data_IF_466329568226
#
_entry.id   IF_466329568226
#
_cell.length_a   1.000
_cell.length_b   1.000
_cell.length_c   1.000
_cell.angle_alpha   90.00
_cell.angle_beta   90.00
_cell.angle_gamma   90.00
#
_symmetry.space_group_name_H-M   'P 1'
#
loop_
_entity.id
_entity.type
_entity.pdbx_description
1 polymer ?
#
# COMPACT_ATOMS: atom_id res chain seq x y z
N UNK A 1 13.05 57.50 71.34
CA UNK A 1 13.80 56.72 69.96
C UNK A 1 13.13 55.63 69.84
N UNK A 2 12.14 55.75 69.20
CA UNK A 2 11.75 54.20 68.80
C UNK A 2 12.14 53.85 67.31
N UNK A 3 12.69 52.84 67.40
CA UNK A 3 12.80 51.98 66.40
C UNK A 3 12.16 51.10 65.97
N UNK A 4 11.03 51.16 64.99
CA UNK A 4 9.80 50.22 64.78
C UNK A 4 10.88 49.04 63.81
N UNK A 5 10.58 48.23 63.95
CA UNK A 5 11.40 46.86 62.76
C UNK A 5 9.84 46.90 61.63
N UNK A 6 10.25 47.18 60.74
CA UNK A 6 9.56 46.83 59.94
C UNK A 6 9.74 45.28 59.48
N UNK A 7 8.53 44.96 59.48
CA UNK A 7 8.23 43.51 59.10
C UNK A 7 8.26 43.28 57.51
N UNK A 8 8.79 42.51 56.78
CA UNK A 8 9.13 42.22 55.66
C UNK A 8 8.52 40.75 55.27
N UNK A 9 7.21 41.32 54.99
CA UNK A 9 6.76 39.70 54.41
C UNK A 9 6.85 39.44 53.03
N UNK A 10 7.81 38.22 53.22
CA UNK A 10 8.11 36.87 52.29
C UNK A 10 7.09 36.76 51.64
N UNK A 11 6.60 36.76 50.52
CA UNK A 11 5.28 36.35 49.88
C UNK A 11 5.92 35.43 48.73
N UNK A 12 6.02 34.24 49.25
CA UNK A 12 6.99 33.29 48.53
C UNK A 12 5.50 32.50 47.61
N UNK A 13 5.88 33.07 46.26
CA UNK A 13 4.90 33.09 45.09
C UNK A 13 4.90 31.12 44.95
N UNK A 14 4.28 30.27 44.98
CA UNK A 14 4.40 29.21 44.86
C UNK A 14 4.02 28.54 43.29
N UNK A 15 4.80 28.99 42.26
CA UNK A 15 4.26 28.57 41.01
C UNK A 15 4.56 27.30 40.63
N UNK A 16 2.92 26.91 40.47
CA UNK A 16 2.84 25.75 40.32
C UNK A 16 2.41 25.51 38.62
N UNK A 17 4.05 24.92 38.10
CA UNK A 17 4.46 24.33 36.98
C UNK A 17 3.41 23.13 36.64
N UNK A 18 2.45 23.75 35.55
CA UNK A 18 1.75 22.11 35.64
C UNK A 18 2.60 21.86 34.21
N UNK A 19 2.89 20.93 34.83
CA UNK A 19 3.53 19.69 33.24
C UNK A 19 2.10 19.22 32.41
N UNK A 20 1.91 19.40 31.65
CA UNK A 20 1.15 19.30 30.61
C UNK A 20 1.64 17.38 30.14
N UNK A 21 1.23 16.84 31.07
CA UNK A 21 1.51 15.60 29.90
C UNK A 21 0.62 15.24 29.24
N UNK A 22 1.61 15.12 27.89
CA UNK A 22 1.01 14.96 26.51
C UNK A 22 1.07 13.66 26.44
N UNK A 23 -0.68 12.68 26.65
CA UNK A 23 -0.47 11.33 26.34
C UNK A 23 0.21 11.56 24.77
N UNK A 24 1.54 10.87 24.30
CA UNK A 24 1.22 10.33 23.36
C UNK A 24 0.31 9.34 22.99
N UNK A 25 -0.77 9.38 22.40
CA UNK A 25 -1.68 8.29 22.00
C UNK A 25 -0.71 7.05 20.64
N UNK A 26 0.03 6.23 20.91
CA UNK A 26 0.81 5.59 19.96
C UNK A 26 -0.20 4.74 19.52
N UNK A 27 -0.80 5.00 18.62
CA UNK A 27 -1.50 4.66 17.44
C UNK A 27 -0.91 3.57 16.78
N UNK A 28 -1.30 2.13 17.02
CA UNK A 28 -0.10 1.82 15.73
C UNK A 28 -1.27 1.16 14.71
N UNK A 29 -1.22 1.65 13.97
CA UNK A 29 -2.25 2.08 12.90
C UNK A 29 -1.26 0.86 12.11
N UNK A 30 -1.58 -0.51 12.24
CA UNK A 30 -1.19 -1.52 11.21
C UNK A 30 -1.59 -1.51 9.77
N UNK A 31 -0.70 -0.65 9.16
CA UNK A 31 -1.12 0.14 7.54
C UNK A 31 -0.69 -1.39 6.69
N UNK A 32 -0.10 -2.43 6.89
CA UNK A 32 0.39 -3.08 6.18
C UNK A 32 -1.27 -4.18 5.72
N UNK A 33 -0.90 -4.77 4.68
CA UNK A 33 -1.82 -5.43 4.16
C UNK A 33 -1.81 -6.65 4.66
N UNK A 34 -2.44 -7.65 4.75
CA UNK A 34 -2.31 -9.07 4.88
C UNK A 34 -1.04 -9.63 4.28
N UNK A 35 -0.40 -10.83 5.30
CA UNK A 35 0.47 -11.55 4.66
C UNK A 35 -0.36 -12.57 3.36
N UNK A 36 0.93 -12.74 2.29
CA UNK A 36 0.53 -13.60 0.83
C UNK A 36 0.89 -14.74 1.47
N UNK A 37 -0.07 -15.79 1.50
CA UNK A 37 0.36 -17.06 1.97
C UNK A 37 1.41 -17.75 0.52
N UNK A 38 2.39 -18.02 1.17
CA UNK A 38 3.18 -19.16 -0.15
C UNK A 38 3.94 -18.18 -0.64
N UNK A 39 4.06 -16.60 -0.63
CA UNK A 39 5.14 -15.90 -0.75
C UNK A 39 6.39 -15.91 -0.13
N UNK A 40 7.42 -16.14 -0.83
CA UNK A 40 8.71 -16.44 -0.31
C UNK A 40 8.99 -14.87 1.11
N UNK A 41 9.75 -15.43 1.93
CA UNK A 41 10.19 -14.48 2.95
C UNK A 41 10.65 -13.17 2.77
N UNK A 42 11.31 -13.64 1.62
CA UNK A 42 12.17 -12.06 0.74
C UNK A 42 11.13 -11.54 -0.31
N UNK A 43 10.20 -11.29 -0.30
CA UNK A 43 9.14 -10.91 -1.50
C UNK A 43 9.82 -9.39 -0.87
N UNK A 44 9.82 -8.68 -2.07
CA UNK A 44 9.77 -7.17 -2.25
C UNK A 44 8.28 -6.67 -2.39
N UNK A 45 7.71 -7.30 -3.30
CA UNK A 45 6.51 -6.12 -3.45
C UNK A 45 4.83 -7.49 -3.86
N UNK A 46 4.16 -6.84 -3.26
CA UNK A 46 2.57 -7.28 -3.22
C UNK A 46 1.87 -6.45 -4.50
N UNK A 47 1.22 -6.88 -5.38
CA UNK A 47 0.03 -6.39 -6.31
C UNK A 47 -1.36 -6.36 -5.00
N UNK A 48 -1.64 -5.37 -5.09
CA UNK A 48 -2.98 -5.04 -4.40
C UNK A 48 -3.97 -4.53 -5.22
N UNK A 49 -4.89 -5.22 -5.77
CA UNK A 49 -5.79 -5.18 -6.91
C UNK A 49 -6.89 -4.14 -6.31
N UNK A 50 -6.91 -4.14 -5.50
CA UNK A 50 -8.48 -3.00 -4.49
C UNK A 50 -7.76 -1.60 -4.70
N UNK A 51 -6.85 -1.17 -4.70
CA UNK A 51 -5.93 0.74 -5.41
C UNK A 51 -5.29 0.25 -6.45
N UNK A 52 -5.06 -1.01 -7.30
CA UNK A 52 -4.35 -0.96 -8.45
C UNK A 52 -2.91 -0.76 -8.36
N UNK A 53 -2.66 -0.82 -7.15
CA UNK A 53 -1.33 -0.54 -6.56
C UNK A 53 -0.07 -1.72 -6.25
N UNK A 54 1.22 -1.44 -5.62
CA UNK A 54 1.26 -2.19 -4.68
C UNK A 54 2.06 -2.05 -3.57
N UNK A 55 2.16 -2.79 -2.52
CA UNK A 55 2.84 -2.53 -1.50
C UNK A 55 4.75 -3.09 -1.41
N UNK A 56 5.02 -2.27 -0.97
CA UNK A 56 6.56 -2.17 -0.63
C UNK A 56 7.16 -3.34 0.42
N UNK A 57 7.31 -3.89 0.87
CA UNK A 57 7.42 -5.03 1.99
C UNK A 57 8.50 -4.22 3.14
N UNK A 58 9.30 -4.41 2.27
CA UNK A 58 10.53 -3.77 3.33
C UNK A 58 10.39 -2.40 3.89
N UNK A 59 10.09 -1.63 2.80
CA UNK A 59 9.51 0.02 3.03
C UNK A 59 8.60 0.18 3.88
N UNK A 60 7.28 -1.30 3.83
CA UNK A 60 6.29 -0.75 4.53
C UNK A 60 5.07 0.62 4.02
N UNK A 61 5.58 1.01 2.40
CA UNK A 61 4.70 1.99 2.15
C UNK A 61 3.79 1.42 0.59
N UNK A 62 3.01 1.76 0.45
CA UNK A 62 1.95 1.43 -0.87
C UNK A 62 2.45 2.35 -1.88
N UNK A 63 2.73 2.02 -3.24
CA UNK A 63 3.04 2.12 -4.51
C UNK A 63 1.82 2.78 -5.51
N UNK A 64 1.38 3.95 -5.23
CA UNK A 64 -0.05 4.14 -6.29
C UNK A 64 -0.20 4.96 -7.22
N UNK A 65 -0.20 4.84 -8.49
CA UNK A 65 -0.26 5.91 -9.30
C UNK A 65 -1.56 6.87 -9.08
N UNK A 66 -1.20 8.40 -8.54
CA UNK A 66 -1.68 9.67 -8.28
C UNK A 66 -1.27 10.84 -9.66
N UNK A 67 -2.22 11.35 -10.12
CA UNK A 67 -2.38 12.67 -10.99
C UNK A 67 -0.94 11.63 -12.42
N UNK A 68 -1.23 10.34 -12.57
CA UNK A 68 -0.37 10.40 -13.88
C UNK A 68 1.33 9.91 -13.39
N UNK A 69 1.44 9.85 -12.02
CA UNK A 69 2.51 9.48 -11.79
C UNK A 69 2.50 8.67 -10.40
N UNK A 70 3.58 7.96 -10.17
CA UNK A 70 3.83 6.46 -9.26
C UNK A 70 4.05 7.07 -7.88
N UNK A 71 3.20 7.54 -6.73
CA UNK A 71 3.61 7.84 -5.73
C UNK A 71 4.16 6.96 -4.37
N UNK A 72 4.80 6.98 -3.23
CA UNK A 72 4.93 5.97 -2.24
C UNK A 72 4.44 6.68 -1.15
N UNK A 73 3.41 5.93 -0.55
CA UNK A 73 2.39 6.68 0.78
C UNK A 73 2.17 5.55 1.61
N UNK A 74 2.72 5.74 2.95
CA UNK A 74 2.34 5.32 3.85
C UNK A 74 1.11 4.40 4.18
N UNK A 75 -0.20 5.01 4.20
CA UNK A 75 -1.44 4.89 3.80
C UNK A 75 -2.25 4.73 2.86
N UNK A 76 -3.57 3.94 2.66
CA UNK A 76 -4.45 4.47 1.50
C UNK A 76 -5.60 5.09 2.44
N UNK A 77 -5.86 6.26 2.22
CA UNK A 77 -6.97 6.97 2.53
C UNK A 77 -8.46 6.15 1.78
N UNK A 78 -9.42 6.10 2.79
CA UNK A 78 -10.73 5.36 2.75
C UNK A 78 -11.13 3.65 2.18
N UNK A 79 -9.60 3.40 2.47
CA UNK A 79 -9.77 1.68 2.99
C UNK A 79 -8.85 0.93 4.36
N UNK A 80 -9.47 0.34 4.16
CA UNK A 80 -8.76 -1.02 5.45
C UNK A 80 -7.87 -1.62 5.03
N UNK A 81 -6.74 -1.28 4.91
CA UNK A 81 -5.87 -2.78 4.69
C UNK A 81 -6.24 -4.02 4.93
N UNK A 82 -6.88 -4.67 6.10
CA UNK A 82 -7.25 -5.60 6.39
C UNK A 82 -8.20 -6.45 5.38
N UNK A 83 -8.53 -5.51 4.55
CA UNK A 83 -9.72 -5.94 3.43
C UNK A 83 -8.87 -6.29 2.14
N UNK A 84 -7.74 -6.02 1.58
CA UNK A 84 -6.67 -6.27 0.82
C UNK A 84 -6.84 -7.75 0.45
N UNK A 85 -6.35 -7.63 -0.71
CA UNK A 85 -6.25 -9.49 -1.14
C UNK A 85 -4.94 -9.16 -1.88
N UNK A 86 -3.81 -8.70 -1.00
CA UNK A 86 -2.23 -8.79 -2.06
C UNK A 86 -2.03 -10.33 -2.82
N UNK A 87 -1.59 -10.06 -4.00
CA UNK A 87 -0.79 -11.16 -4.37
C UNK A 87 0.77 -11.11 -4.74
N UNK A 88 1.60 -11.90 -4.28
CA UNK A 88 3.02 -11.78 -4.73
C UNK A 88 3.39 -11.72 -5.77
N UNK A 89 4.13 -10.50 -6.30
CA UNK A 89 4.91 -10.31 -7.80
C UNK A 89 6.35 -10.90 -7.53
N UNK A 90 6.90 -11.53 -8.17
CA UNK A 90 8.55 -11.81 -8.77
C UNK A 90 9.11 -10.71 -9.11
N UNK A 91 9.17 -9.79 -8.63
CA UNK A 91 10.09 -8.44 -8.81
C UNK A 91 10.69 -7.91 -7.55
N UNK A 92 12.22 -7.92 -8.29
CA UNK A 92 12.74 -6.74 -7.45
C UNK A 92 13.29 -5.20 -8.19
N UNK A 93 13.51 -4.70 -7.40
CA UNK A 93 13.64 -2.74 -8.02
C UNK A 93 13.00 -1.53 -7.37
N UNK A 94 12.83 -0.71 -7.81
CA UNK A 94 11.96 0.51 -7.72
C UNK A 94 11.28 0.77 -8.24
N UNK A 95 10.49 0.14 -9.35
CA UNK A 95 9.51 0.17 -10.15
C UNK A 95 8.89 -0.63 -10.72
N UNK A 96 7.94 -1.56 -9.65
CA UNK A 96 7.35 -2.63 -9.52
C UNK A 96 6.58 -2.19 -10.55
N UNK A 97 5.57 -1.29 -10.91
CA UNK A 97 4.51 -0.73 -12.21
C UNK A 97 5.25 -1.39 -13.81
N UNK A 98 6.25 -1.52 -13.63
CA UNK A 98 6.90 -2.32 -14.71
C UNK A 98 6.91 -3.75 -15.10
N UNK A 99 6.65 -4.49 -14.09
CA UNK A 99 6.85 -5.68 -13.87
C UNK A 99 5.53 -6.19 -15.12
N UNK A 100 6.36 -7.12 -15.76
CA UNK A 100 5.66 -7.69 -17.23
C UNK A 100 5.50 -9.55 -16.78
N UNK A 101 5.81 -10.13 -15.57
CA UNK A 101 4.98 -11.28 -15.36
C UNK A 101 4.49 -12.06 -15.84
N UNK A 102 3.92 -12.28 -17.27
CA UNK A 102 3.14 -12.98 -17.25
C UNK A 102 2.13 -11.94 -18.32
N UNK A 103 2.39 -10.42 -18.18
CA UNK A 103 1.97 -9.66 -18.65
C UNK A 103 2.63 -8.43 -19.70
N UNK A 104 2.75 -8.66 -20.58
CA UNK A 104 3.52 -8.33 -22.36
C UNK A 104 3.32 -6.63 -22.11
N UNK A 105 2.05 -5.89 -21.14
CA UNK A 105 1.87 -4.78 -21.22
C UNK A 105 1.69 -3.79 -20.17
N UNK A 106 2.87 -4.37 -19.30
CA UNK A 106 3.05 -3.76 -18.00
C UNK A 106 1.73 -3.35 -17.28
N UNK A 107 0.71 -4.20 -17.43
CA UNK A 107 -0.45 -3.42 -16.79
C UNK A 107 -0.14 -4.66 -15.31
N UNK A 108 -1.30 -3.69 -14.33
CA UNK A 108 -1.38 -5.00 -13.44
C UNK A 108 -2.14 -6.82 -13.45
N UNK A 109 -1.59 -7.39 -12.50
CA UNK A 109 -1.93 -8.53 -13.06
C UNK A 109 -3.23 -9.22 -13.36
N UNK A 110 -4.13 -8.60 -12.23
CA UNK A 110 -5.15 -8.75 -12.46
C UNK A 110 -5.96 -8.03 -13.97
N UNK A 111 -5.47 -6.64 -14.12
CA UNK A 111 -6.21 -5.76 -15.16
C UNK A 111 -5.74 -6.53 -16.84
N UNK A 112 -4.27 -6.84 -16.98
CA UNK A 112 -3.81 -7.84 -18.17
C UNK A 112 -5.24 -8.63 -18.81
N UNK A 113 -5.20 -9.58 -17.09
CA UNK A 113 -6.61 -10.45 -17.64
C UNK A 113 -7.80 -10.32 -18.33
N UNK A 114 -8.29 -9.58 -17.66
CA UNK A 114 -9.64 -8.22 -17.81
C UNK A 114 -9.65 -8.27 -19.35
N UNK A 115 -8.43 -7.41 -20.09
CA UNK A 115 -8.52 -6.59 -20.83
C UNK A 115 -8.05 -7.98 -22.76
N UNK A 116 -7.30 -8.89 -21.81
CA UNK A 116 -6.55 -10.11 -22.71
C UNK A 116 -7.45 -10.67 -22.89
N UNK A 117 -7.71 -11.65 -21.96
CA UNK A 117 -8.43 -12.07 -21.50
C UNK A 117 -9.49 -12.78 -22.21
N UNK A 118 -10.17 -11.74 -23.18
CA UNK A 118 -11.34 -11.41 -24.06
C UNK A 118 -10.74 -12.12 -25.67
N UNK A 119 -9.53 -11.94 -25.98
CA UNK A 119 -8.93 -12.13 -27.32
C UNK A 119 -9.02 -14.09 -27.70
N UNK A 120 -8.91 -14.62 -26.67
CA UNK A 120 -8.37 -15.63 -26.89
C UNK A 120 -9.66 -16.74 -27.44
N UNK A 121 -10.54 -16.17 -27.60
CA UNK A 121 -11.93 -16.92 -27.84
C UNK A 121 -12.74 -16.74 -29.58
N UNK A 122 -12.22 -16.02 -30.22
CA UNK A 122 -12.03 -15.67 -31.36
C UNK A 122 -11.62 -16.14 -32.48
N UNK A 123 -10.67 -17.33 -32.64
CA UNK A 123 -9.96 -17.44 -33.77
C UNK A 123 -10.06 -19.10 -33.75
N UNK A 124 -10.90 -19.72 -33.80
CA UNK A 124 -10.78 -21.39 -33.73
C UNK A 124 -12.25 -22.03 -34.36
N UNK A 125 -12.77 -21.36 -36.01
CA UNK A 125 -14.23 -21.53 -37.01
C UNK A 125 -13.46 -21.38 -38.09
N UNK A 126 -12.42 -22.48 -38.37
CA UNK A 126 -12.42 -22.65 -39.85
C UNK A 126 -12.04 -23.84 -40.16
N UNK A 127 -13.31 -24.36 -40.02
CA UNK A 127 -13.45 -25.69 -40.67
C UNK A 127 -13.01 -25.99 -42.22
N UNK A 128 -12.16 -26.28 -42.73
CA UNK A 128 -12.18 -26.84 -44.39
C UNK A 128 -12.45 -28.67 -44.08
N UNK A 129 -13.70 -28.16 -44.75
CA UNK A 129 -14.38 -29.96 -45.16
C UNK A 129 -14.02 -29.72 -46.36
N UNK A 130 -12.58 -30.49 -46.67
CA UNK A 130 -12.47 -31.11 -47.90
C UNK A 130 -13.51 -32.49 -47.89
N UNK A 131 -14.71 -32.27 -49.03
CA UNK A 131 -14.85 -33.59 -49.16
C UNK A 131 -14.39 -33.97 -50.51
N UNK A 132 -13.74 -34.79 -50.47
CA UNK A 132 -13.57 -35.41 -51.84
C UNK A 132 -14.06 -36.47 -52.39
N UNK A 133 -15.80 -36.62 -52.89
CA UNK A 133 -16.34 -37.79 -53.71
C UNK A 133 -15.38 -38.03 -54.88
N UNK A 134 -15.15 -39.50 -55.09
CA UNK A 134 -14.59 -40.44 -55.70
C UNK A 134 -16.18 -41.09 -56.05
N UNK A 135 -16.19 -40.78 -57.76
CA UNK A 135 -16.77 -42.32 -58.52
C UNK A 135 -15.62 -43.01 -58.69
#
# INVERSE_FOLDING_TARGET
>A
MNLQPKAFLLAAGLALAGTTAHAQINVNINTAPPVVVGAPTNAQYYYVPEINGYYDVPARRYVVLRNGQWARVERIEGYDPRSFHPQYIEYRGDSPWTYRGGNPHGLPPGQAKKLYGKEKHENHGNGHGNGHGHH
#
